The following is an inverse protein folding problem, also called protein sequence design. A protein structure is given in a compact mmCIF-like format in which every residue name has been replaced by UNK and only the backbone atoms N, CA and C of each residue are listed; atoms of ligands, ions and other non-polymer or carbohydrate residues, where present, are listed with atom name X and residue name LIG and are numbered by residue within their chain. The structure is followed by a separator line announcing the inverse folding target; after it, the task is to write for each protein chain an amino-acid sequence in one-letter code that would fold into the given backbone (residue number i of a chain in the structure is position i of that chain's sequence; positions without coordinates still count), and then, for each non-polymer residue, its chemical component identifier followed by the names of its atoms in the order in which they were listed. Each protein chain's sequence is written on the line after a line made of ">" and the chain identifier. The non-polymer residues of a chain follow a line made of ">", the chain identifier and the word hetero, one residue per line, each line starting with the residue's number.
data_IF_117652919628
#
_entry.id   IF_117652919628
#
_cell.length_a   1.000
_cell.length_b   1.000
_cell.length_c   1.000
_cell.angle_alpha   90.00
_cell.angle_beta   90.00
_cell.angle_gamma   90.00
#
_symmetry.space_group_name_H-M   'P 1'
#
loop_
_entity.id
_entity.type
_entity.pdbx_description
1 polymer ?
#
# COMPACT_ATOMS: atom_id res chain seq x y z
N UNK A 1 13.24 -0.53 -18.97
CA UNK A 1 12.73 -0.34 -17.53
C UNK A 1 11.44 0.10 -17.28
N UNK A 2 11.33 1.38 -17.68
CA UNK A 2 9.97 1.92 -17.41
C UNK A 2 8.97 1.59 -18.40
N UNK A 3 8.85 1.58 -19.56
CA UNK A 3 7.78 0.40 -20.26
C UNK A 3 7.68 -0.59 -19.60
N UNK A 4 8.52 -1.83 -19.27
CA UNK A 4 8.53 -2.73 -18.22
C UNK A 4 8.15 -2.59 -16.75
N UNK A 5 8.02 -1.41 -16.03
CA UNK A 5 7.59 -1.59 -15.12
C UNK A 5 6.13 -0.99 -15.13
N UNK A 6 5.76 0.36 -16.02
CA UNK A 6 4.52 -0.12 -16.31
C UNK A 6 3.68 -1.51 -16.60
N UNK A 7 3.98 -2.35 -17.49
CA UNK A 7 3.59 -3.42 -17.93
C UNK A 7 3.78 -4.18 -16.85
N UNK A 8 4.64 -4.53 -15.82
CA UNK A 8 5.03 -5.43 -14.39
C UNK A 8 3.55 -4.66 -13.95
N UNK A 9 3.45 -3.24 -13.48
CA UNK A 9 2.21 -2.65 -12.41
C UNK A 9 1.05 -3.25 -12.57
N UNK A 10 0.71 -3.82 -14.27
CA UNK A 10 -0.33 -3.85 -15.02
C UNK A 10 -0.68 -5.81 -14.35
N UNK A 11 0.24 -6.60 -14.08
CA UNK A 11 0.32 -8.15 -14.07
C UNK A 11 -0.34 -7.94 -12.67
N UNK A 12 -1.11 -9.42 -12.57
CA UNK A 12 -1.88 -9.73 -11.32
C UNK A 12 -1.22 -9.75 -10.04
N UNK A 13 0.17 -10.23 -10.62
CA UNK A 13 1.54 -10.39 -9.59
C UNK A 13 2.71 -10.53 -10.06
N UNK A 14 3.09 -9.01 -9.78
CA UNK A 14 4.35 -8.54 -10.52
C UNK A 14 5.62 -9.14 -9.79
N UNK A 15 5.77 -9.09 -10.19
CA UNK A 15 7.68 -9.74 -10.18
C UNK A 15 8.71 -8.60 -10.13
N UNK A 16 9.35 -7.84 -9.13
CA UNK A 16 10.57 -6.78 -8.94
C UNK A 16 11.59 -7.93 -8.66
N UNK A 17 12.62 -7.26 -9.26
CA UNK A 17 14.34 -7.36 -8.82
C UNK A 17 14.55 -6.27 -8.39
N UNK A 18 15.77 -6.60 -7.55
CA UNK A 18 16.09 -5.42 -6.29
C UNK A 18 16.30 -3.83 -6.97
N UNK A 19 16.52 -3.61 -8.71
CA UNK A 19 17.07 -2.69 -9.10
C UNK A 19 15.31 -1.99 -9.45
N UNK A 20 14.97 -2.87 -10.07
CA UNK A 20 12.80 -2.60 -10.08
C UNK A 20 12.62 -1.68 -8.94
N UNK A 21 12.70 -2.40 -7.69
CA UNK A 21 12.15 -2.26 -6.42
C UNK A 21 12.86 -0.81 -6.14
N UNK A 22 14.36 -0.64 -5.97
CA UNK A 22 14.92 0.50 -5.66
C UNK A 22 14.78 1.76 -6.28
N UNK A 23 13.98 1.43 -7.77
CA UNK A 23 13.63 2.58 -8.93
C UNK A 23 12.20 2.89 -8.58
N UNK A 24 11.06 2.19 -8.07
CA UNK A 24 10.02 2.44 -7.29
C UNK A 24 10.16 3.50 -6.62
N UNK A 25 11.10 2.73 -5.48
CA UNK A 25 11.19 4.31 -4.17
C UNK A 25 11.82 5.40 -4.34
N UNK A 26 12.67 5.31 -5.80
CA UNK A 26 12.98 6.63 -5.87
C UNK A 26 11.81 7.62 -6.80
N UNK A 27 10.99 6.91 -7.47
CA UNK A 27 10.18 7.69 -7.99
C UNK A 27 8.48 7.24 -7.00
N UNK A 28 8.39 6.85 -5.90
CA UNK A 28 7.15 7.45 -5.14
C UNK A 28 6.76 8.70 -5.40
N UNK A 29 7.33 9.81 -5.69
CA UNK A 29 7.00 11.13 -5.81
C UNK A 29 7.46 12.11 -6.82
N UNK A 30 7.39 11.32 -7.94
CA UNK A 30 8.03 12.05 -9.15
C UNK A 30 6.87 12.69 -9.40
N UNK A 31 7.75 13.81 -10.12
CA UNK A 31 7.48 15.34 -10.78
C UNK A 31 6.37 14.19 -12.35
N UNK A 32 6.77 13.72 -13.21
CA UNK A 32 5.11 12.87 -14.10
C UNK A 32 4.52 12.03 -13.05
N UNK A 33 3.50 13.20 -13.35
CA UNK A 33 2.22 12.30 -13.00
C UNK A 33 1.95 11.11 -13.63
N UNK A 34 1.96 10.24 -14.90
CA UNK A 34 1.95 8.82 -14.85
C UNK A 34 2.48 7.98 -14.05
N UNK A 35 3.80 8.26 -13.90
CA UNK A 35 4.79 7.32 -12.62
C UNK A 35 3.68 7.46 -11.35
N UNK A 36 3.66 8.70 -10.87
CA UNK A 36 3.23 8.82 -9.40
C UNK A 36 1.62 8.36 -9.04
N UNK A 37 0.82 8.59 -10.02
CA UNK A 37 -0.11 8.63 -10.26
C UNK A 37 -0.79 6.99 -10.30
N UNK A 38 -0.10 5.84 -10.84
CA UNK A 38 0.12 4.83 -10.91
C UNK A 38 0.27 4.33 -10.03
N UNK A 39 1.36 4.31 -9.52
CA UNK A 39 2.06 4.07 -8.06
C UNK A 39 0.87 4.22 -6.68
N UNK A 40 0.47 5.40 -7.15
CA UNK A 40 -0.58 6.09 -6.10
C UNK A 40 -1.31 5.01 -5.88
N UNK A 41 -2.17 4.70 -7.16
CA UNK A 41 -3.02 4.13 -7.22
C UNK A 41 -3.11 2.47 -7.25
N UNK A 42 -1.80 1.74 -7.11
CA UNK A 42 -1.37 0.90 -6.77
C UNK A 42 -1.06 0.31 -5.45
N UNK A 43 -0.82 1.11 -4.13
CA UNK A 43 -0.54 1.77 -2.58
C UNK A 43 -1.96 1.82 -2.30
N UNK A 44 -2.86 2.75 -2.83
CA UNK A 44 -4.25 2.93 -2.76
C UNK A 44 -5.00 1.61 -2.64
N UNK A 45 -5.10 0.63 -3.18
CA UNK A 45 -5.51 -0.72 -3.40
C UNK A 45 -4.71 -2.03 -2.94
N UNK A 46 -3.48 -1.75 -2.33
CA UNK A 46 -2.97 -3.09 -1.93
C UNK A 46 -3.14 -3.71 -0.76
N UNK A 47 -4.20 -3.18 0.05
CA UNK A 47 -4.73 -3.61 1.38
C UNK A 47 -5.71 -4.40 1.00
N UNK A 48 -6.42 -3.85 -0.37
CA UNK A 48 -7.90 -4.54 -0.50
C UNK A 48 -7.59 -5.99 -1.33
N UNK A 49 -6.28 -6.41 -1.73
CA UNK A 49 -6.18 -7.40 -2.01
C UNK A 49 -5.14 -8.43 -1.29
N UNK A 50 -4.53 -7.44 -0.59
CA UNK A 50 -3.74 -8.59 0.49
C UNK A 50 -4.23 -9.67 1.57
N UNK A 51 -3.54 -11.12 1.72
CA UNK A 51 -3.87 -11.79 2.67
C UNK A 51 -3.34 -12.65 3.57
N UNK A 52 -1.74 -11.66 3.39
CA UNK A 52 -0.92 -12.87 4.00
C UNK A 52 -0.93 -12.04 5.29
N UNK A 53 -1.24 -13.13 6.57
CA UNK A 53 -1.42 -12.58 8.34
C UNK A 53 -0.13 -13.06 8.63
N UNK A 54 0.72 -13.06 8.08
CA UNK A 54 2.17 -13.69 8.78
C UNK A 54 2.81 -12.21 9.37
N UNK A 55 2.83 -12.70 11.09
CA UNK A 55 3.30 -11.87 11.94
C UNK A 55 4.85 -12.18 11.40
N UNK A 56 5.30 -13.08 12.39
CA UNK A 56 7.37 -13.28 12.43
C UNK A 56 7.28 -14.33 11.19
N UNK A 57 8.01 -14.19 10.60
CA UNK A 57 8.99 -15.68 10.48
C UNK A 57 10.17 -16.07 10.24
N UNK A 58 9.89 -17.03 10.86
CA UNK A 58 12.04 -17.94 11.23
C UNK A 58 12.82 -17.29 9.86
N UNK A 59 12.34 -17.43 9.11
CA UNK A 59 13.44 -17.31 7.45
C UNK A 59 13.11 -15.67 7.19
N UNK A 60 12.78 -14.84 7.36
CA UNK A 60 12.27 -13.82 6.59
C UNK A 60 12.01 -12.67 7.56
N UNK A 61 12.42 -12.84 8.76
CA UNK A 61 11.99 -11.79 10.06
C UNK A 61 10.19 -11.48 9.80
N UNK A 62 10.38 -10.26 9.96
CA UNK A 62 9.03 -9.55 10.50
C UNK A 62 8.15 -9.41 9.02
N UNK A 63 7.53 -10.40 9.20
CA UNK A 63 6.56 -10.20 7.14
C UNK A 63 5.58 -9.05 7.15
N UNK A 64 4.59 -9.07 8.29
CA UNK A 64 3.81 -7.60 8.86
C UNK A 64 3.39 -6.63 7.25
N UNK A 65 2.61 -7.58 6.55
CA UNK A 65 1.81 -7.45 5.40
C UNK A 65 0.76 -6.42 5.79
N UNK A 66 0.24 -6.77 6.52
CA UNK A 66 -0.98 -5.31 6.71
C UNK A 66 -0.55 -4.36 7.59
N UNK A 67 0.07 -4.51 8.14
CA UNK A 67 1.29 -3.29 8.79
C UNK A 67 2.05 -2.55 7.87
N UNK A 68 2.78 -3.46 7.11
CA UNK A 68 3.70 -2.28 5.46
C UNK A 68 2.45 -1.72 4.73
N UNK A 69 1.53 -2.48 4.39
CA UNK A 69 0.39 -1.82 3.61
C UNK A 69 -0.45 -0.60 4.13
N UNK A 70 -0.46 -0.66 5.51
CA UNK A 70 -0.96 0.08 6.62
C UNK A 70 -0.69 2.05 6.59
N UNK A 71 1.19 2.12 6.45
CA UNK A 71 1.85 2.56 6.21
C UNK A 71 2.16 3.03 4.76
N UNK A 72 2.10 2.20 3.97
CA UNK A 72 1.82 2.98 2.38
C UNK A 72 0.60 3.88 2.00
N UNK A 73 -0.40 3.02 2.26
CA UNK A 73 -1.78 3.71 2.71
C UNK A 73 -1.92 4.93 3.59
N UNK A 74 -1.51 5.16 4.35
CA UNK A 74 -0.94 5.87 5.24
C UNK A 74 -0.31 7.26 4.29
N UNK A 75 0.55 7.08 3.89
CA UNK A 75 1.86 8.38 2.45
C UNK A 75 0.80 8.20 1.68
N UNK A 76 -0.14 7.09 0.82
CA UNK A 76 -0.97 7.76 -0.16
C UNK A 76 -2.03 8.83 -0.05
N UNK A 77 -2.64 8.52 0.94
CA UNK A 77 -3.82 9.58 1.55
C UNK A 77 -3.32 10.88 2.08
N UNK A 78 -1.65 10.96 2.86
CA UNK A 78 -0.84 12.08 2.99
C UNK A 78 -0.31 12.85 2.17
N UNK A 79 0.11 12.33 0.73
CA UNK A 79 0.76 12.96 -0.49
C UNK A 79 -0.23 14.29 -0.40
N UNK A 80 -0.04 15.19 -0.73
CA UNK A 80 -0.42 16.77 -1.33
C UNK A 80 -1.27 16.79 -2.69
N UNK A 81 -0.63 15.95 -3.56
CA UNK A 81 -1.82 15.73 -4.64
C UNK A 81 -2.92 14.42 -4.35
N UNK A 82 -2.95 13.64 -2.88
CA UNK A 82 -4.10 12.94 -3.25
C UNK A 82 -5.01 13.15 -3.44
N UNK A 83 -6.53 13.18 -4.39
CA UNK A 83 -7.43 13.63 -4.40
C UNK A 83 -8.62 13.83 -3.65
N UNK A 84 -8.96 14.42 -2.91
CA UNK A 84 -9.84 14.47 -1.96
C UNK A 84 -10.89 14.23 -1.94
N UNK A 85 -11.52 13.95 -3.55
CA UNK A 85 -12.85 13.12 -3.98
C UNK A 85 -12.58 11.72 -3.98
N UNK A 86 -11.97 11.02 -3.40
CA UNK A 86 -11.66 9.66 -3.29
C UNK A 86 -11.29 8.80 -2.36
N UNK A 87 -11.00 9.72 -0.68
CA UNK A 87 -11.08 9.41 0.62
C UNK A 87 -12.11 8.27 0.90
N UNK A 88 -13.06 8.37 0.07
CA UNK A 88 -14.42 7.37 0.47
C UNK A 88 -13.97 6.13 0.22
N UNK A 89 -12.74 6.40 -0.94
CA UNK A 89 -12.07 4.52 -1.19
C UNK A 89 -11.43 3.63 0.02
N UNK A 90 -10.66 5.36 0.21
CA UNK A 90 -10.01 4.34 1.84
C UNK A 90 -10.70 3.69 2.68
N UNK A 91 -12.28 4.49 2.74
CA UNK A 91 -12.82 3.82 3.91
C UNK A 91 -13.73 2.38 3.31
N UNK A 92 -13.31 2.61 2.11
CA UNK A 92 -14.09 1.48 1.29
C UNK A 92 -12.99 0.11 1.72
N UNK A 93 -12.04 0.41 1.63
CA UNK A 93 -10.88 -0.40 1.85
C UNK A 93 -11.00 -1.03 2.97
N UNK A 94 -10.18 -0.37 4.18
CA UNK A 94 -10.61 -0.28 5.60
C UNK A 94 -11.70 -1.24 5.65
N UNK A 95 -13.23 -0.92 5.15
CA UNK A 95 -14.51 -2.11 6.14
C UNK A 95 -14.31 -2.77 4.95
N UNK A 96 -13.72 -2.71 3.63
CA UNK A 96 -13.68 -4.56 3.04
C UNK A 96 -12.72 -5.19 3.52
N UNK A 97 -11.45 -4.71 4.12
CA UNK A 97 -10.19 -5.59 4.79
C UNK A 97 -10.73 -5.92 6.24
N UNK A 98 -11.86 -5.26 7.20
CA UNK A 98 -12.33 -6.04 8.47
C UNK A 98 -13.35 -6.90 8.49
N UNK A 99 -14.36 -6.62 7.00
CA UNK A 99 -15.31 -7.29 6.97
C UNK A 99 -14.64 -9.00 6.07
N UNK A 100 -13.37 -9.24 5.70
CA UNK A 100 -13.12 -9.99 5.48
C UNK A 100 -12.21 -11.10 6.38
N UNK A 101 -11.39 -10.01 7.12
CA UNK A 101 -10.31 -10.45 8.39
C UNK A 101 -11.21 -11.21 9.59
N UNK A 102 -10.79 -13.00 9.53
CA UNK A 102 -12.01 -13.49 10.88
C UNK A 102 -10.60 -13.70 11.99
N UNK A 103 -9.22 -13.10 11.52
CA UNK A 103 -8.40 -13.11 12.74
C UNK A 103 -8.38 -11.61 13.52
N UNK A 104 -7.44 -11.84 14.10
CA UNK A 104 -7.34 -9.82 15.23
C UNK A 104 -6.14 -9.84 14.66
N UNK A 105 -5.62 -8.83 14.38
CA UNK A 105 -4.53 -7.75 13.68
C UNK A 105 -3.91 -7.76 14.77
N UNK A 106 -2.58 -8.01 14.89
CA UNK A 106 -1.28 -8.34 15.92
C UNK A 106 -0.29 -7.20 15.62
N UNK A 107 1.24 -7.77 16.98
CA UNK A 107 2.48 -6.78 16.46
C UNK A 107 1.94 -5.50 15.95
N UNK A 108 1.07 -4.56 16.33
CA UNK A 108 0.55 -3.26 16.04
C UNK A 108 0.16 -3.09 14.96
N UNK A 109 -0.24 -4.08 13.79
CA UNK A 109 -1.15 -3.95 12.54
C UNK A 109 -2.38 -2.84 12.84
N UNK A 110 -3.27 -2.85 13.73
CA UNK A 110 -3.95 -2.50 14.02
C UNK A 110 -3.91 -0.79 14.57
N UNK A 111 -3.00 -0.55 15.52
CA UNK A 111 -2.46 0.67 15.14
C UNK A 111 -1.82 1.31 13.91
N UNK A 112 -1.37 0.65 13.49
CA UNK A 112 -0.97 1.20 11.70
C UNK A 112 -1.94 1.84 10.96
N UNK A 113 -3.18 0.56 10.84
CA UNK A 113 -4.36 0.99 10.44
C UNK A 113 -5.30 1.89 10.91
N UNK A 114 -5.44 2.13 12.11
CA UNK A 114 -5.98 3.25 12.42
C UNK A 114 -5.16 5.07 12.11
N UNK A 115 -4.16 5.02 11.51
CA UNK A 115 -2.92 5.92 11.56
C UNK A 115 -3.67 5.90 10.04
N UNK A 116 -3.97 5.03 8.83
CA UNK A 116 -4.80 5.99 7.44
C UNK A 116 -5.65 6.52 7.68
N UNK A 117 -6.49 6.90 9.01
CA UNK A 117 -7.76 7.42 9.35
C UNK A 117 -7.43 8.82 9.72
N UNK A 118 -6.76 8.73 11.10
CA UNK A 118 -6.38 10.20 11.35
C UNK A 118 -5.11 10.45 11.14
N UNK A 119 -4.05 10.45 10.49
CA UNK A 119 -2.83 11.20 10.11
C UNK A 119 -3.48 12.19 9.05
N UNK A 120 -4.50 12.33 7.95
CA UNK A 120 -4.77 13.08 7.06
C UNK A 120 -5.48 13.97 7.60
N UNK A 121 -5.95 13.80 8.40
CA UNK A 121 -6.35 14.97 9.31
C UNK A 121 -6.02 15.94 10.55
N UNK A 122 -4.61 15.47 10.76
CA UNK A 122 -3.75 16.28 11.71
C UNK A 122 -3.09 17.22 10.96
#
# INVERSE_FOLDING_TARGET
>A
MYQDLLRKIAEEKPNYNQEEIQWLFDHLGNPSPEIRDDLSNQGLHYLSKEKDTTGFSSQYGWVHAFAHGADLLTEVVCHPDFPKNRVHEVFDILGQLFKRMSIRFTDDEDWRLARVIYEPIL
#
